data_IF_157544788626
#
_entry.id   IF_157544788626
#
_cell.length_a   1.000
_cell.length_b   1.000
_cell.length_c   1.000
_cell.angle_alpha   90.00
_cell.angle_beta   90.00
_cell.angle_gamma   90.00
#
_symmetry.space_group_name_H-M   'P 1'
#
loop_
_entity.id
_entity.type
_entity.pdbx_description
1 polymer ?
#
# COMPACT_ATOMS: atom_id res chain seq x y z
N UNK A 1 -4.75 32.73 32.40
CA UNK A 1 -5.89 30.95 32.66
C UNK A 1 -5.58 30.57 30.51
N UNK A 2 -4.69 29.61 31.02
CA UNK A 2 -4.64 28.07 30.41
C UNK A 2 -4.32 28.16 28.83
N UNK A 3 -2.74 27.68 28.86
CA UNK A 3 -2.19 27.07 27.70
C UNK A 3 -3.34 25.63 27.25
N UNK A 4 -3.36 26.02 25.95
CA UNK A 4 -3.36 24.26 25.48
C UNK A 4 -3.90 24.72 24.16
N UNK A 5 -2.67 24.89 22.73
CA UNK A 5 -2.74 24.85 21.95
C UNK A 5 -1.83 23.93 21.76
N UNK A 6 -1.67 22.44 22.16
CA UNK A 6 -1.02 21.33 21.78
C UNK A 6 -0.89 21.41 20.22
N UNK A 7 0.32 21.23 20.01
CA UNK A 7 1.44 21.25 18.92
C UNK A 7 0.14 20.03 17.97
N UNK A 8 -0.45 20.29 16.83
CA UNK A 8 -0.89 18.98 15.83
C UNK A 8 -0.06 18.12 15.68
N UNK A 9 -0.05 17.08 16.23
CA UNK A 9 0.62 16.11 16.41
C UNK A 9 0.90 15.25 15.09
N UNK A 10 1.66 14.82 14.56
CA UNK A 10 2.54 13.72 13.83
C UNK A 10 1.69 13.25 12.27
N UNK A 11 2.50 13.69 11.49
CA UNK A 11 2.31 13.15 10.36
C UNK A 11 1.01 12.22 9.49
N UNK A 12 0.44 13.27 8.85
CA UNK A 12 -1.13 13.21 7.96
C UNK A 12 -0.95 12.49 7.05
N UNK A 13 0.82 11.90 6.79
CA UNK A 13 0.61 11.34 5.31
C UNK A 13 1.02 9.65 5.06
N UNK A 14 1.07 9.35 6.71
CA UNK A 14 1.62 7.76 6.70
C UNK A 14 0.13 7.51 6.80
N UNK A 15 -0.66 7.57 7.75
CA UNK A 15 -2.76 7.01 7.48
C UNK A 15 -3.00 7.21 5.80
N UNK A 16 -3.00 8.20 5.19
CA UNK A 16 -2.99 7.98 3.76
C UNK A 16 -2.51 7.20 2.89
N UNK A 17 -1.51 6.83 3.25
CA UNK A 17 -0.52 6.04 2.72
C UNK A 17 -1.03 4.83 2.66
N UNK A 18 -0.79 4.32 4.00
CA UNK A 18 -1.77 2.68 4.85
C UNK A 18 -2.84 2.50 3.97
N UNK A 19 -3.77 3.57 3.84
CA UNK A 19 -5.54 3.68 3.46
C UNK A 19 -5.09 3.31 1.30
N UNK A 20 -3.98 3.96 1.25
CA UNK A 20 -4.24 3.77 -0.17
C UNK A 20 -3.37 2.58 -0.81
N UNK A 21 -2.14 1.90 0.05
CA UNK A 21 -1.87 0.47 -0.06
C UNK A 21 -2.95 -0.55 0.59
N UNK A 22 -3.77 -0.59 1.11
CA UNK A 22 -4.53 -1.19 1.15
C UNK A 22 -5.77 -1.57 -0.08
N UNK A 23 -6.04 -0.52 -0.82
CA UNK A 23 -6.78 -0.44 -1.70
C UNK A 23 -6.50 -0.80 -2.70
N UNK A 24 -4.82 -0.71 -3.01
CA UNK A 24 -4.36 -1.10 -4.16
C UNK A 24 -3.91 -2.66 -4.29
N UNK A 25 -3.37 -3.11 -2.55
CA UNK A 25 -3.83 -4.63 -2.45
C UNK A 25 -5.09 -5.53 -3.07
N UNK A 26 -6.28 -4.54 -2.93
CA UNK A 26 -7.89 -5.36 -2.65
C UNK A 26 -7.65 -5.38 -4.22
N UNK A 27 -6.98 -4.56 -5.17
CA UNK A 27 -7.05 -4.32 -6.39
C UNK A 27 -6.14 -5.35 -7.78
N UNK A 28 -4.93 -5.67 -6.49
CA UNK A 28 -4.21 -6.72 -7.62
C UNK A 28 -4.63 -8.14 -7.13
N UNK A 29 -5.31 -8.55 -6.03
CA UNK A 29 -5.91 -9.36 -5.66
C UNK A 29 -7.01 -10.26 -6.98
N UNK A 30 -8.02 -8.98 -6.70
CA UNK A 30 -8.98 -8.94 -8.21
C UNK A 30 -8.59 -9.33 -9.19
N UNK A 31 -7.12 -8.78 -9.82
CA UNK A 31 -6.55 -8.62 -11.08
C UNK A 31 -6.23 -9.79 -11.20
N UNK A 32 -5.49 -10.22 -10.45
CA UNK A 32 -4.74 -11.34 -10.46
C UNK A 32 -5.87 -13.12 -10.50
N UNK A 33 -7.21 -13.03 -9.62
CA UNK A 33 -8.27 -13.60 -9.47
C UNK A 33 -9.04 -13.33 -10.97
N UNK A 34 -8.93 -12.32 -11.93
CA UNK A 34 -9.68 -12.78 -13.39
C UNK A 34 -8.19 -12.81 -13.99
N UNK A 35 -7.33 -12.77 -14.17
CA UNK A 35 -6.14 -12.74 -15.13
C UNK A 35 -5.07 -13.94 -14.16
N UNK A 36 -5.03 -15.11 -14.04
CA UNK A 36 -4.72 -15.95 -13.37
C UNK A 36 -3.12 -16.60 -14.56
N UNK A 37 -2.60 -15.68 -15.25
CA UNK A 37 -1.43 -15.56 -16.18
C UNK A 37 -0.56 -14.78 -16.08
N UNK A 38 -0.72 -13.89 -15.23
CA UNK A 38 -0.17 -12.68 -14.72
C UNK A 38 1.00 -13.12 -13.57
N UNK A 39 2.40 -12.74 -13.67
CA UNK A 39 3.48 -12.48 -12.76
C UNK A 39 3.05 -11.89 -11.76
N UNK A 40 2.38 -11.98 -10.44
CA UNK A 40 1.39 -11.44 -9.58
C UNK A 40 3.02 -10.30 -9.24
N UNK A 41 3.95 -10.35 -8.93
CA UNK A 41 5.30 -9.81 -8.58
C UNK A 41 5.29 -8.62 -9.27
N UNK A 42 4.97 -8.67 -10.87
CA UNK A 42 5.27 -7.35 -11.61
C UNK A 42 3.99 -6.52 -11.86
N UNK A 43 2.97 -7.69 -11.52
CA UNK A 43 1.50 -6.30 -11.20
C UNK A 43 1.92 -6.00 -10.31
N UNK A 44 2.03 -6.15 -8.96
CA UNK A 44 2.04 -5.55 -7.74
C UNK A 44 2.75 -4.37 -7.62
N UNK A 45 4.26 -4.72 -8.26
CA UNK A 45 5.16 -3.65 -8.77
C UNK A 45 5.02 -2.19 -9.57
N UNK A 46 4.29 -2.88 -10.67
CA UNK A 46 3.52 -1.90 -11.58
C UNK A 46 2.24 -0.98 -10.66
N UNK A 47 1.65 -1.61 -9.90
CA UNK A 47 0.73 -0.60 -9.32
C UNK A 47 1.12 0.35 -8.24
N UNK A 48 2.20 -0.44 -7.20
CA UNK A 48 2.88 0.39 -6.13
C UNK A 48 3.88 1.80 -7.28
N UNK A 49 4.09 1.69 -8.42
CA UNK A 49 4.80 2.72 -8.74
C UNK A 49 3.79 3.73 -9.78
N UNK A 50 2.78 2.98 -10.04
CA UNK A 50 1.76 3.92 -10.53
C UNK A 50 0.94 4.93 -9.80
N UNK A 51 0.93 4.41 -8.67
CA UNK A 51 0.38 5.13 -7.43
C UNK A 51 1.09 5.65 -6.65
N UNK A 52 3.03 5.89 -7.53
CA UNK A 52 3.79 6.68 -6.43
C UNK A 52 4.19 5.77 -5.06
N UNK A 53 4.00 4.54 -4.57
CA UNK A 53 3.98 4.04 -3.55
C UNK A 53 5.62 3.60 -3.37
N UNK A 54 6.42 3.71 -3.08
CA UNK A 54 7.71 2.97 -2.75
C UNK A 54 7.66 2.30 -1.15
N UNK A 55 7.92 0.97 -1.25
CA UNK A 55 7.76 -0.04 -0.48
C UNK A 55 9.20 -0.32 -0.50
N UNK A 56 9.68 -0.68 0.86
CA UNK A 56 11.34 -1.12 1.09
C UNK A 56 11.34 -2.47 0.59
N UNK A 57 12.01 -2.95 0.61
CA UNK A 57 11.83 -4.87 0.53
C UNK A 57 11.08 -5.65 1.12
N UNK A 58 11.44 -5.57 2.19
CA UNK A 58 10.88 -6.29 3.56
C UNK A 58 9.09 -6.12 2.92
N UNK A 59 8.58 -4.91 3.13
CA UNK A 59 7.13 -4.43 2.95
C UNK A 59 6.81 -4.94 2.22
N UNK A 60 7.65 -5.17 0.20
CA UNK A 60 7.30 -5.20 -0.79
C UNK A 60 6.68 -7.13 -0.43
N UNK A 61 7.86 -7.96 0.46
CA UNK A 61 7.74 -9.13 0.33
C UNK A 61 6.40 -9.27 1.32
N UNK A 62 6.23 -8.88 2.19
CA UNK A 62 5.14 -9.05 2.87
C UNK A 62 3.80 -8.47 2.28
N UNK A 63 3.71 -8.14 1.43
CA UNK A 63 2.53 -7.07 0.39
C UNK A 63 2.08 -8.13 -0.50
N UNK A 64 3.71 -8.74 -1.50
CA UNK A 64 3.73 -9.99 -2.17
C UNK A 64 2.60 -10.96 -1.42
N UNK A 65 3.35 -11.51 -0.31
CA UNK A 65 2.65 -12.75 0.52
C UNK A 65 1.08 -12.67 0.40
N UNK A 66 0.97 -11.29 1.27
CA UNK A 66 -0.44 -11.07 1.49
C UNK A 66 -1.72 -10.95 0.02
N UNK A 67 -0.73 -10.67 -1.29
CA UNK A 67 -1.60 -10.49 -2.02
C UNK A 67 -1.89 -12.22 -2.95
N UNK A 68 -0.99 -13.03 -2.51
CA UNK A 68 -0.76 -14.59 -3.11
C UNK A 68 -1.19 -15.62 -2.07
N UNK A 69 -1.69 -15.30 -0.74
CA UNK A 69 -2.52 -15.68 -0.14
C UNK A 69 -4.47 -15.90 -0.59
#
# INVERSE_FOLDING_TARGET
>A
MSDTQNEPMQDSNNASNSDRLAGIIGQVKADISLNHDGDTRVLLEQRLHDAGIELSPAEFDLTLAEVSE
#
